data_IF_755505980629
#
_entry.id   IF_755505980629
#
_cell.length_a   1.000
_cell.length_b   1.000
_cell.length_c   1.000
_cell.angle_alpha   90.00
_cell.angle_beta   90.00
_cell.angle_gamma   90.00
#
_symmetry.space_group_name_H-M   'P 1'
#
loop_
_entity.id
_entity.type
_entity.pdbx_description
1 polymer ?
#
# COMPACT_ATOMS: atom_id res chain seq x y z
N UNK A 1 17.31 -33.44 -59.49
CA UNK A 1 15.98 -33.52 -58.83
C UNK A 1 15.94 -31.81 -58.87
N UNK A 2 14.88 -31.34 -58.94
CA UNK A 2 14.46 -29.91 -58.89
C UNK A 2 13.61 -30.17 -57.40
N UNK A 3 14.55 -28.76 -56.26
CA UNK A 3 13.59 -28.71 -55.68
C UNK A 3 12.77 -27.15 -55.10
N UNK A 4 11.80 -27.80 -55.14
CA UNK A 4 10.74 -26.71 -54.91
C UNK A 4 10.56 -25.86 -54.02
N UNK A 5 11.13 -25.19 -52.99
CA UNK A 5 10.57 -24.84 -51.80
C UNK A 5 9.42 -23.34 -51.38
N UNK A 6 8.56 -24.12 -51.43
CA UNK A 6 7.12 -22.84 -50.93
C UNK A 6 7.80 -21.93 -49.88
N UNK A 7 7.16 -20.35 -50.64
CA UNK A 7 7.61 -19.48 -49.57
C UNK A 7 6.30 -19.93 -48.89
N UNK A 8 6.50 -19.22 -47.56
CA UNK A 8 5.64 -18.99 -46.33
C UNK A 8 5.13 -17.47 -46.63
N UNK A 9 3.84 -17.28 -46.09
CA UNK A 9 3.04 -16.15 -46.16
C UNK A 9 2.40 -16.08 -45.12
N UNK A 10 2.04 -16.53 -44.48
CA UNK A 10 0.97 -16.95 -43.28
C UNK A 10 2.05 -15.90 -41.70
N UNK A 11 1.18 -15.21 -41.66
CA UNK A 11 2.07 -14.67 -39.95
C UNK A 11 2.13 -15.16 -38.84
N UNK A 12 2.57 -15.44 -37.51
CA UNK A 12 1.99 -16.34 -36.79
C UNK A 12 1.05 -15.86 -35.86
N UNK A 13 0.81 -16.77 -34.89
CA UNK A 13 -0.80 -16.51 -34.27
C UNK A 13 -0.68 -16.50 -32.83
N UNK A 14 -0.81 -15.38 -31.94
CA UNK A 14 -0.59 -15.04 -30.87
C UNK A 14 -1.99 -15.19 -30.17
N UNK A 15 -2.11 -16.19 -28.84
CA UNK A 15 -3.04 -16.76 -27.86
C UNK A 15 -2.76 -16.14 -26.33
N UNK A 16 -4.17 -16.41 -25.18
CA UNK A 16 -3.96 -16.43 -24.31
C UNK A 16 -3.53 -14.70 -23.53
N UNK A 17 -3.68 -13.71 -24.69
CA UNK A 17 -3.93 -12.78 -24.10
C UNK A 17 -4.67 -12.36 -23.42
N UNK A 18 -4.99 -11.12 -22.14
CA UNK A 18 -5.94 -11.01 -21.66
C UNK A 18 -5.15 -9.93 -20.70
N UNK A 19 -6.60 -9.14 -20.68
CA UNK A 19 -6.45 -7.50 -19.94
C UNK A 19 -5.96 -8.23 -18.53
N UNK A 20 -4.88 -7.31 -17.62
CA UNK A 20 -4.08 -7.65 -16.35
C UNK A 20 -4.55 -6.03 -15.44
N UNK A 21 -4.50 -6.44 -14.22
CA UNK A 21 -4.51 -5.49 -13.04
C UNK A 21 -3.57 -5.92 -11.86
N UNK A 22 -2.97 -4.70 -11.63
CA UNK A 22 -1.50 -4.62 -10.58
C UNK A 22 -2.18 -3.23 -9.81
N UNK A 23 -1.33 -3.81 -8.80
CA UNK A 23 -1.23 -2.50 -7.34
C UNK A 23 0.47 -2.21 -8.20
N UNK A 24 0.41 -0.35 -7.34
CA UNK A 24 1.19 0.67 -7.52
C UNK A 24 2.27 0.07 -7.15
N UNK A 25 3.62 -0.02 -8.20
CA UNK A 25 4.53 -0.85 -7.80
C UNK A 25 4.97 -2.33 -7.68
N UNK A 26 3.85 -3.00 -8.18
CA UNK A 26 4.21 -4.67 -7.96
C UNK A 26 4.42 -5.01 -9.55
N UNK A 27 5.42 -5.82 -10.01
CA UNK A 27 5.49 -6.85 -11.47
C UNK A 27 4.47 -6.91 -11.65
N UNK A 28 4.58 -7.19 -13.14
CA UNK A 28 3.79 -7.77 -14.07
C UNK A 28 4.44 -8.63 -15.37
N UNK A 29 3.57 -10.26 -14.41
CA UNK A 29 4.17 -10.96 -15.81
C UNK A 29 3.12 -10.89 -16.77
N UNK A 30 3.97 -9.98 -18.13
CA UNK A 30 3.99 -10.21 -19.61
C UNK A 30 3.79 -11.14 -20.23
N UNK A 31 4.60 -12.44 -19.87
CA UNK A 31 4.76 -13.57 -20.50
C UNK A 31 3.84 -14.56 -20.29
N UNK A 32 3.46 -14.49 -18.77
CA UNK A 32 2.72 -15.41 -18.56
C UNK A 32 0.97 -15.44 -19.10
N UNK A 33 1.10 -17.16 -18.91
CA UNK A 33 -0.27 -17.62 -20.18
C UNK A 33 -0.51 -16.53 -21.75
N UNK A 34 0.94 -16.42 -22.37
CA UNK A 34 0.78 -16.12 -23.22
C UNK A 34 1.36 -17.08 -24.44
N UNK A 35 1.07 -17.76 -25.73
CA UNK A 35 1.56 -18.24 -26.51
C UNK A 35 1.62 -17.86 -27.98
N UNK A 36 2.64 -18.41 -29.06
CA UNK A 36 2.72 -17.96 -30.07
C UNK A 36 2.48 -19.65 -31.04
N UNK A 37 2.10 -19.34 -31.79
CA UNK A 37 2.11 -20.31 -32.83
C UNK A 37 2.41 -20.09 -34.54
N UNK A 38 2.94 -20.88 -35.22
CA UNK A 38 3.02 -20.81 -36.47
C UNK A 38 2.64 -21.72 -37.54
N UNK A 39 2.48 -21.98 -38.59
CA UNK A 39 2.45 -22.92 -39.54
C UNK A 39 3.84 -23.82 -40.22
N UNK A 40 4.56 -22.97 -40.23
CA UNK A 40 6.41 -23.38 -40.58
C UNK A 40 6.86 -23.55 -39.62
N UNK A 41 7.59 -22.61 -38.53
CA UNK A 41 8.71 -22.05 -37.57
C UNK A 41 8.06 -22.30 -36.32
N UNK A 42 8.83 -23.48 -35.57
CA UNK A 42 8.51 -24.53 -34.32
C UNK A 42 8.91 -22.94 -33.50
N UNK A 43 9.73 -22.08 -33.71
CA UNK A 43 10.08 -21.11 -32.67
C UNK A 43 9.77 -20.23 -33.46
N UNK A 44 9.10 -18.97 -32.58
CA UNK A 44 8.63 -18.05 -33.22
C UNK A 44 9.01 -16.92 -31.49
N UNK A 45 9.53 -15.86 -31.98
CA UNK A 45 10.24 -14.58 -30.94
C UNK A 45 8.87 -14.24 -31.10
N UNK A 46 8.72 -13.63 -29.49
CA UNK A 46 7.84 -12.69 -29.19
C UNK A 46 8.42 -11.25 -28.26
N UNK A 47 8.17 -10.43 -29.02
CA UNK A 47 8.52 -9.00 -28.44
C UNK A 47 7.45 -8.51 -27.86
N UNK A 48 7.70 -8.01 -26.75
CA UNK A 48 6.53 -7.12 -25.50
C UNK A 48 7.04 -5.66 -25.73
N UNK A 49 6.29 -4.85 -26.16
CA UNK A 49 6.36 -3.64 -25.81
C UNK A 49 5.52 -3.11 -24.64
N UNK A 50 6.74 -2.67 -23.60
CA UNK A 50 5.57 -1.99 -22.35
C UNK A 50 5.91 -0.87 -21.61
N UNK A 51 6.87 -0.11 -22.78
CA UNK A 51 7.60 1.15 -22.52
C UNK A 51 6.46 2.13 -22.13
N UNK A 52 4.78 2.79 -22.67
CA UNK A 52 4.02 2.63 -21.90
C UNK A 52 3.71 2.72 -20.92
N UNK A 53 4.06 1.43 -19.82
CA UNK A 53 3.82 1.20 -18.92
C UNK A 53 4.26 2.55 -18.13
N UNK A 54 3.62 2.42 -16.75
CA UNK A 54 3.70 3.31 -15.22
C UNK A 54 3.37 2.45 -14.38
N UNK A 55 4.00 1.87 -13.56
CA UNK A 55 3.80 1.21 -12.33
C UNK A 55 3.86 1.69 -11.26
N UNK A 56 4.32 3.07 -11.13
CA UNK A 56 3.81 3.89 -10.03
C UNK A 56 2.71 5.05 -10.22
N UNK A 57 2.03 4.97 -11.17
CA UNK A 57 1.20 5.44 -11.16
C UNK A 57 -0.30 5.32 -11.27
N UNK A 58 -1.31 5.09 -10.88
CA UNK A 58 -2.69 4.79 -11.17
C UNK A 58 -3.02 5.15 -12.80
N UNK A 59 -3.77 4.07 -13.74
CA UNK A 59 -4.19 4.56 -15.04
C UNK A 59 -4.24 2.90 -15.81
N UNK A 60 -4.59 3.32 -16.38
CA UNK A 60 -4.85 2.18 -17.64
C UNK A 60 -4.00 2.53 -19.05
N UNK A 61 -2.82 1.17 -19.21
CA UNK A 61 -1.75 1.13 -19.73
C UNK A 61 -1.59 0.44 -21.25
N UNK A 62 -1.28 0.72 -22.65
CA UNK A 62 -1.38 -0.46 -23.59
C UNK A 62 0.06 -0.93 -23.95
N UNK A 63 -0.12 -2.46 -23.51
CA UNK A 63 0.96 -3.06 -23.60
C UNK A 63 1.00 -3.81 -25.16
N UNK A 64 1.75 -3.73 -26.35
CA UNK A 64 1.83 -4.34 -27.14
C UNK A 64 2.67 -6.03 -27.81
N UNK A 65 2.13 -7.12 -27.82
CA UNK A 65 2.67 -8.36 -28.58
C UNK A 65 3.05 -8.20 -29.66
N UNK A 66 4.08 -8.37 -30.36
CA UNK A 66 4.62 -8.59 -31.61
C UNK A 66 5.49 -9.91 -31.75
N UNK A 67 4.44 -10.64 -32.62
CA UNK A 67 5.57 -11.87 -33.09
C UNK A 67 6.00 -11.79 -35.15
N UNK A 68 7.15 -12.59 -34.86
CA UNK A 68 7.61 -11.70 -36.57
C UNK A 68 8.54 -13.80 -36.71
N UNK A 69 7.79 -13.78 -37.58
CA UNK A 69 7.95 -15.46 -38.19
C UNK A 69 10.02 -15.31 -38.90
N UNK A 70 10.29 -16.22 -39.54
CA UNK A 70 11.79 -16.66 -39.51
C UNK A 70 11.64 -15.70 -41.51
N UNK A 71 10.28 -15.88 -42.12
CA UNK A 71 9.80 -15.37 -43.58
C UNK A 71 9.67 -13.65 -43.29
N UNK A 72 9.84 -13.69 -42.28
CA UNK A 72 9.24 -11.75 -41.86
C UNK A 72 7.74 -11.51 -41.80
N UNK A 73 7.09 -12.50 -41.67
CA UNK A 73 5.69 -12.71 -41.68
C UNK A 73 5.47 -11.84 -40.07
N UNK A 74 4.37 -10.77 -39.70
CA UNK A 74 4.03 -10.24 -38.46
C UNK A 74 2.33 -10.45 -38.13
N UNK A 75 2.57 -10.21 -37.04
CA UNK A 75 1.14 -10.07 -36.13
C UNK A 75 1.30 -9.55 -34.97
N UNK A 76 0.21 -9.12 -34.50
CA UNK A 76 0.23 -7.68 -33.56
C UNK A 76 -1.17 -8.12 -32.75
N UNK A 77 -1.07 -7.75 -31.68
CA UNK A 77 -2.06 -7.84 -30.77
C UNK A 77 -2.03 -6.99 -29.35
N UNK A 78 -3.11 -5.96 -28.95
CA UNK A 78 -2.50 -5.20 -27.28
C UNK A 78 -3.02 -5.79 -26.32
N UNK A 79 -2.61 -5.65 -25.55
CA UNK A 79 -3.98 -5.33 -23.99
C UNK A 79 -3.71 -4.75 -23.00
N UNK A 80 -4.61 -4.28 -22.01
CA UNK A 80 -4.81 -3.59 -21.13
C UNK A 80 -4.12 -3.49 -19.78
N UNK A 81 -3.45 -3.11 -19.23
CA UNK A 81 -2.68 -3.49 -17.69
C UNK A 81 -3.13 -2.26 -16.72
N UNK A 82 -4.36 -2.01 -16.32
CA UNK A 82 -4.74 -1.47 -15.25
C UNK A 82 -4.16 -1.29 -13.83
N UNK A 83 -3.07 -0.42 -13.62
CA UNK A 83 -2.89 -0.42 -12.42
C UNK A 83 -3.59 0.54 -11.51
N UNK A 84 -3.83 -0.21 -9.97
CA UNK A 84 -4.84 0.33 -8.89
C UNK A 84 -3.89 1.21 -7.92
N UNK A 85 -4.54 1.75 -7.57
CA UNK A 85 -3.83 2.09 -5.59
C UNK A 85 -4.44 0.89 -4.92
N UNK A 86 -3.79 0.06 -4.46
CA UNK A 86 -3.95 -0.71 -3.50
C UNK A 86 -4.62 0.63 -1.56
N UNK A 87 -6.05 0.00 -1.97
CA UNK A 87 -6.88 1.34 -0.79
C UNK A 87 -7.03 0.24 0.28
N UNK A 88 -6.44 0.38 1.83
CA UNK A 88 -7.22 -0.32 3.11
C UNK A 88 -8.02 0.32 3.65
N UNK A 89 -9.66 -0.32 3.38
CA UNK A 89 -11.26 0.41 3.77
C UNK A 89 -11.15 0.48 5.27
N UNK A 90 -11.72 1.58 6.06
CA UNK A 90 -11.84 2.02 6.96
C UNK A 90 -12.57 0.84 7.87
N UNK A 91 -13.29 -0.16 7.38
CA UNK A 91 -13.85 -1.27 8.20
C UNK A 91 -12.90 -2.24 8.58
N UNK A 92 -12.17 -2.33 7.58
CA UNK A 92 -10.63 -3.30 7.42
C UNK A 92 -9.88 -2.75 8.42
N UNK A 93 -9.59 -1.62 8.93
CA UNK A 93 -8.96 -0.65 9.66
C UNK A 93 -9.32 -0.91 11.32
N UNK A 94 -10.76 -0.51 11.35
CA UNK A 94 -11.32 -1.01 12.50
C UNK A 94 -11.66 -2.15 12.76
N UNK A 95 -11.82 -3.10 12.25
CA UNK A 95 -11.61 -4.73 12.02
C UNK A 95 -10.17 -4.34 13.21
N UNK A 96 -9.18 -4.14 12.46
CA UNK A 96 -7.94 -4.83 12.72
C UNK A 96 -7.46 -4.07 14.56
N UNK A 97 -8.02 -3.13 14.37
CA UNK A 97 -8.00 -2.07 15.88
C UNK A 97 -8.73 -2.28 17.13
N UNK A 98 -10.04 -2.98 16.77
CA UNK A 98 -10.94 -3.66 17.55
C UNK A 98 -9.89 -4.61 17.94
N UNK A 99 -9.39 -5.56 17.10
CA UNK A 99 -8.38 -7.00 17.93
C UNK A 99 -7.71 -7.09 18.58
N UNK A 100 -6.74 -5.30 18.51
CA UNK A 100 -5.78 -5.69 19.63
C UNK A 100 -6.49 -4.61 20.97
N UNK A 101 -7.69 -3.64 20.70
CA UNK A 101 -8.35 -2.93 21.77
C UNK A 101 -8.71 -4.50 22.83
N UNK A 102 -9.59 -5.25 22.26
CA UNK A 102 -10.01 -6.42 22.38
C UNK A 102 -9.05 -7.33 23.71
N UNK A 103 -7.78 -7.06 23.02
CA UNK A 103 -6.16 -8.03 23.71
C UNK A 103 -5.92 -6.71 24.91
N UNK A 104 -5.67 -5.69 24.82
CA UNK A 104 -5.56 -4.79 25.86
C UNK A 104 -6.87 -4.27 26.80
N UNK A 105 -7.63 -4.17 26.20
CA UNK A 105 -8.82 -3.27 27.62
C UNK A 105 -9.69 -5.10 28.20
N UNK A 106 -10.11 -3.97 28.97
CA UNK A 106 -11.19 -5.05 29.97
C UNK A 106 -12.61 -4.34 29.94
N UNK A 107 -13.56 -4.20 30.54
CA UNK A 107 -14.96 -3.59 30.52
C UNK A 107 -14.57 -3.12 31.67
N UNK A 108 -14.42 -3.22 33.05
CA UNK A 108 -13.96 -2.88 34.14
C UNK A 108 -13.06 -1.27 34.15
N UNK A 109 -12.04 -1.19 32.74
CA UNK A 109 -11.06 0.42 32.85
C UNK A 109 -12.09 1.47 32.54
N UNK A 110 -11.15 2.19 33.66
CA UNK A 110 -11.91 3.93 33.47
C UNK A 110 -11.28 4.13 32.13
N UNK A 111 -11.53 5.31 31.52
CA UNK A 111 -11.10 5.65 30.48
C UNK A 111 -9.58 6.14 30.65
N UNK A 112 -8.46 6.38 31.62
CA UNK A 112 -7.54 6.86 31.93
C UNK A 112 -6.56 5.75 31.64
N UNK A 113 -7.69 4.49 32.30
CA UNK A 113 -7.02 3.26 32.29
C UNK A 113 -6.82 2.59 30.76
N UNK A 114 -8.01 2.41 30.09
CA UNK A 114 -8.00 2.37 28.41
C UNK A 114 -7.09 3.42 27.75
N UNK A 115 -6.67 4.57 28.14
CA UNK A 115 -5.80 5.68 27.35
C UNK A 115 -4.03 5.36 27.49
N UNK A 116 -4.42 4.90 29.11
CA UNK A 116 -2.95 4.50 29.42
C UNK A 116 -2.65 2.94 28.42
N UNK A 117 -3.12 1.77 28.50
CA UNK A 117 -3.25 0.76 27.78
C UNK A 117 -2.95 0.69 26.32
N UNK A 118 -3.91 1.78 25.71
CA UNK A 118 -3.60 2.17 24.47
C UNK A 118 -2.29 2.99 24.10
N UNK A 119 -1.77 3.86 24.92
CA UNK A 119 -0.45 4.68 25.05
C UNK A 119 0.61 3.53 25.08
N UNK A 120 0.31 2.91 26.14
CA UNK A 120 1.45 1.40 26.41
C UNK A 120 1.67 0.74 25.01
N UNK A 121 0.66 0.22 24.21
CA UNK A 121 0.75 -0.34 23.47
C UNK A 121 1.53 0.38 22.23
N UNK A 122 1.00 1.07 21.64
CA UNK A 122 1.57 2.22 20.92
C UNK A 122 2.64 2.53 20.45
N UNK A 123 3.50 2.50 21.71
CA UNK A 123 5.09 3.06 21.95
C UNK A 123 5.29 1.83 22.05
N UNK A 124 5.31 0.35 22.78
CA UNK A 124 5.71 -0.98 22.16
C UNK A 124 5.83 -1.88 21.10
N UNK A 125 4.61 -1.19 19.96
CA UNK A 125 4.27 -2.15 18.64
C UNK A 125 4.83 -1.15 17.83
N UNK A 126 5.25 0.23 17.35
CA UNK A 126 5.56 0.91 17.12
C UNK A 126 7.17 1.33 17.04
N UNK A 127 7.75 1.46 16.11
CA UNK A 127 9.39 2.45 16.19
C UNK A 127 9.10 3.65 15.00
N UNK A 128 9.59 4.65 15.46
CA UNK A 128 9.90 5.46 15.17
C UNK A 128 11.38 5.40 13.78
N UNK A 129 10.47 5.75 12.99
CA UNK A 129 11.46 5.81 11.52
C UNK A 129 10.68 6.58 10.97
N UNK A 130 11.46 7.70 9.81
CA UNK A 130 11.36 8.67 8.93
C UNK A 130 10.61 8.25 7.77
N UNK A 131 9.39 8.66 6.95
CA UNK A 131 9.40 8.29 5.70
C UNK A 131 8.56 9.37 5.05
N UNK A 132 8.29 9.54 3.86
CA UNK A 132 7.47 10.06 3.10
C UNK A 132 6.00 10.22 3.13
N UNK A 133 5.82 11.33 3.73
CA UNK A 133 4.34 11.50 4.41
C UNK A 133 3.30 10.63 3.19
N UNK A 134 2.13 10.37 4.12
CA UNK A 134 1.38 9.68 3.24
C UNK A 134 -0.12 10.69 3.50
N UNK A 135 -0.51 11.06 2.40
CA UNK A 135 -1.61 11.88 1.85
C UNK A 135 -3.31 10.99 2.56
N UNK A 136 -2.94 9.69 3.05
CA UNK A 136 -3.93 8.86 3.49
C UNK A 136 -3.88 8.33 4.56
N UNK A 137 -4.95 8.75 5.35
CA UNK A 137 -4.71 8.49 6.62
C UNK A 137 -4.91 7.25 7.75
N UNK A 138 -5.84 6.37 6.71
CA UNK A 138 -6.04 5.32 7.07
C UNK A 138 -5.61 3.80 6.34
N UNK A 139 -4.60 4.28 5.32
CA UNK A 139 -3.65 3.60 4.91
C UNK A 139 -2.18 4.35 5.68
N UNK A 140 -2.15 5.49 6.59
CA UNK A 140 -1.07 5.74 7.33
C UNK A 140 -1.38 4.87 8.78
N UNK A 141 -2.62 4.84 9.21
CA UNK A 141 -2.97 3.88 10.23
C UNK A 141 -2.72 2.37 10.30
N UNK A 142 -2.94 2.32 9.18
CA UNK A 142 -3.02 0.49 8.95
C UNK A 142 -1.85 0.43 8.88
N UNK A 143 -0.77 0.51 7.97
CA UNK A 143 0.57 0.64 7.85
C UNK A 143 1.17 0.72 9.17
N UNK A 144 1.33 1.75 10.04
CA UNK A 144 2.15 1.90 11.65
C UNK A 144 1.31 0.82 12.25
N UNK A 145 0.28 0.44 12.00
CA UNK A 145 -0.01 -1.12 12.81
C UNK A 145 0.60 -2.46 12.06
N UNK A 146 0.48 -2.14 10.79
CA UNK A 146 1.09 -3.80 10.75
C UNK A 146 2.31 -4.09 10.63
N UNK A 147 3.25 -2.74 10.19
CA UNK A 147 4.59 -2.77 10.16
C UNK A 147 5.09 -2.50 10.95
N UNK A 148 4.54 -2.12 12.33
CA UNK A 148 5.39 -1.75 13.36
C UNK A 148 6.42 -0.12 13.02
N UNK A 149 6.08 0.53 11.67
CA UNK A 149 7.35 1.07 11.66
C UNK A 149 6.04 2.60 11.42
N UNK A 150 6.90 3.98 12.11
CA UNK A 150 6.48 5.56 11.10
C UNK A 150 6.80 6.55 11.81
N UNK A 151 6.58 7.51 11.52
CA UNK A 151 6.93 8.73 11.98
C UNK A 151 5.88 9.63 13.39
N UNK A 152 6.26 10.84 13.26
CA UNK A 152 5.23 11.19 14.44
C UNK A 152 3.61 11.41 13.77
N UNK A 153 3.62 12.02 12.54
CA UNK A 153 2.00 11.71 12.27
C UNK A 153 1.71 10.20 12.07
N UNK A 154 2.29 9.29 11.98
CA UNK A 154 1.86 7.63 11.90
C UNK A 154 1.21 7.44 13.15
N UNK A 155 1.86 7.96 14.82
CA UNK A 155 1.64 7.75 16.11
C UNK A 155 0.35 8.28 15.99
N UNK A 156 0.39 9.97 16.13
CA UNK A 156 -0.81 11.10 15.99
C UNK A 156 -2.10 9.62 15.32
N UNK A 157 -1.87 9.29 14.59
CA UNK A 157 -3.05 9.11 13.67
C UNK A 157 -3.68 7.45 14.30
N UNK A 158 -2.49 6.91 14.33
CA UNK A 158 -2.65 5.28 15.28
C UNK A 158 -3.38 6.05 16.53
N UNK A 159 -3.12 6.65 17.35
CA UNK A 159 -3.18 7.21 18.45
C UNK A 159 -5.37 7.37 18.10
N UNK A 160 -5.23 8.27 17.42
CA UNK A 160 -6.70 8.79 17.22
C UNK A 160 -7.41 8.01 16.96
N UNK A 161 -7.67 7.28 16.12
CA UNK A 161 -8.15 6.20 15.41
C UNK A 161 -8.40 5.06 17.07
N UNK A 162 -7.32 4.50 17.47
CA UNK A 162 -7.40 3.86 18.77
C UNK A 162 -8.47 4.45 19.87
N UNK A 163 -8.39 5.57 20.17
CA UNK A 163 -9.20 6.76 21.68
C UNK A 163 -10.72 6.81 20.99
N UNK A 164 -10.68 7.12 19.58
CA UNK A 164 -12.42 7.21 18.57
C UNK A 164 -12.87 5.62 19.19
N UNK A 165 -12.25 4.75 18.97
CA UNK A 165 -13.15 3.49 18.76
C UNK A 165 -13.49 2.90 20.73
N UNK A 166 -12.56 3.78 21.37
CA UNK A 166 -13.36 3.91 23.40
C UNK A 166 -13.95 4.90 23.32
N UNK A 167 -14.48 5.98 22.61
CA UNK A 167 -15.18 7.11 22.76
C UNK A 167 -14.22 7.90 23.73
N UNK A 168 -12.81 7.96 23.41
CA UNK A 168 -12.17 8.76 24.31
C UNK A 168 -11.90 10.47 23.45
N UNK A 169 -12.18 11.75 23.73
CA UNK A 169 -12.12 12.79 23.05
C UNK A 169 -10.60 13.22 23.02
N UNK A 170 -10.44 13.24 21.82
CA UNK A 170 -8.68 13.47 21.41
C UNK A 170 -8.86 14.46 20.38
N UNK A 171 -7.86 15.26 20.61
CA UNK A 171 -7.42 16.78 19.59
C UNK A 171 -6.19 16.81 18.77
N UNK A 172 -5.76 16.30 17.16
CA UNK A 172 -4.43 16.99 17.28
C UNK A 172 -3.78 18.22 17.73
N UNK A 173 -2.64 17.93 17.93
CA UNK A 173 -2.00 18.94 18.65
C UNK A 173 -0.37 19.19 17.41
N UNK A 174 -0.41 20.15 16.77
CA UNK A 174 0.73 20.04 15.98
C UNK A 174 2.05 21.35 16.50
N UNK A 175 3.35 21.28 16.67
CA UNK A 175 4.15 21.99 17.38
C UNK A 175 4.64 23.56 16.50
N UNK A 176 4.28 24.48 17.34
CA UNK A 176 4.22 25.75 16.36
C UNK A 176 5.74 26.47 16.84
N UNK A 177 6.64 26.84 15.77
CA UNK A 177 8.09 26.39 16.57
C UNK A 177 8.99 25.96 16.74
N UNK A 178 10.59 25.96 16.91
CA UNK A 178 11.28 25.14 17.37
C UNK A 178 12.24 24.54 16.31
N UNK A 179 13.09 22.89 16.45
CA UNK A 179 13.81 22.83 14.52
C UNK A 179 13.54 21.16 14.89
N UNK A 180 12.09 21.31 14.88
CA UNK A 180 11.53 19.93 13.95
C UNK A 180 10.03 20.48 13.96
N UNK A 181 9.26 19.44 13.28
CA UNK A 181 7.96 19.12 13.32
C UNK A 181 7.39 17.90 14.31
N UNK A 182 6.24 18.43 14.71
CA UNK A 182 6.23 17.40 15.86
C UNK A 182 4.77 16.93 15.66
N UNK A 183 3.64 15.80 15.45
CA UNK A 183 2.61 15.77 16.10
C UNK A 183 2.08 15.30 17.08
N UNK A 184 1.27 15.10 17.93
CA UNK A 184 0.51 14.04 18.84
C UNK A 184 -0.89 14.43 19.53
N UNK A 185 -1.35 13.60 20.05
CA UNK A 185 -2.89 14.36 20.43
C UNK A 185 -3.12 14.87 22.22
N UNK A 186 -3.92 15.07 22.30
CA UNK A 186 -4.92 15.74 23.74
C UNK A 186 -5.91 15.26 24.05
N UNK A 187 -5.76 14.19 25.23
CA UNK A 187 -7.03 13.51 25.37
C UNK A 187 -7.62 14.23 26.36
N UNK A 188 -9.08 13.53 26.57
CA UNK A 188 -10.10 14.16 27.91
C UNK A 188 -10.61 12.91 27.80
N UNK A 189 -10.33 12.58 29.39
CA UNK A 189 -10.44 11.16 30.15
C UNK A 189 -12.12 11.64 31.09
N UNK A 190 -12.38 12.87 31.09
CA UNK A 190 -13.32 12.84 31.66
C UNK A 190 -13.18 14.01 32.84
N UNK A 191 -11.53 14.38 33.66
CA UNK A 191 -10.71 15.41 33.91
C UNK A 191 -10.45 16.78 33.27
N UNK A 192 -10.12 16.81 32.36
CA UNK A 192 -9.63 18.29 31.35
C UNK A 192 -8.72 17.07 30.32
N UNK A 193 -7.92 18.33 29.38
CA UNK A 193 -6.93 18.11 28.30
C UNK A 193 -6.18 17.47 29.01
N UNK A 194 -5.07 16.67 28.28
CA UNK A 194 -3.87 16.09 28.85
C UNK A 194 -2.51 15.71 27.25
N UNK A 195 -2.11 16.03 27.54
CA UNK A 195 -1.13 15.42 26.39
C UNK A 195 -0.84 13.77 26.64
N UNK A 196 -0.72 13.35 25.31
CA UNK A 196 -0.95 12.09 24.61
C UNK A 196 -0.02 11.91 23.53
N UNK A 197 1.53 11.59 23.98
CA UNK A 197 2.29 11.41 23.15
C UNK A 197 2.97 10.26 23.13
N UNK A 198 2.48 9.67 22.08
CA UNK A 198 3.37 8.60 22.19
C UNK A 198 4.53 8.37 20.97
N UNK A 199 5.21 9.28 20.21
CA UNK A 199 6.00 9.79 19.78
C UNK A 199 6.97 10.15 20.33
N UNK A 200 7.43 9.71 21.51
CA UNK A 200 8.38 10.82 22.77
C UNK A 200 9.65 9.85 22.42
N UNK A 201 9.89 9.23 21.11
CA UNK A 201 12.01 8.95 21.07
C UNK A 201 12.85 9.42 21.48
N UNK A 202 12.72 10.64 21.24
CA UNK A 202 13.55 11.83 21.40
C UNK A 202 13.88 12.25 23.02
N UNK A 203 13.18 12.68 23.17
CA UNK A 203 13.30 13.47 24.79
C UNK A 203 13.17 12.69 25.70
N UNK A 204 13.05 10.73 26.20
CA UNK A 204 12.76 9.76 27.10
C UNK A 204 11.91 9.95 28.28
N UNK A 205 11.25 11.43 27.92
CA UNK A 205 9.96 11.48 29.21
C UNK A 205 8.82 10.82 28.96
N UNK A 206 8.10 10.16 29.97
CA UNK A 206 6.55 10.29 29.77
C UNK A 206 5.68 11.44 29.96
N UNK A 207 4.99 11.46 28.78
CA UNK A 207 4.83 12.57 28.31
C UNK A 207 2.65 12.52 28.35
N UNK A 208 2.31 10.65 28.86
CA UNK A 208 0.95 10.90 29.14
C UNK A 208 0.44 11.47 30.34
N UNK A 209 -1.01 11.97 30.17
CA UNK A 209 -0.87 12.73 31.22
C UNK A 209 -0.70 13.77 31.71
N UNK A 210 0.82 14.35 30.97
CA UNK A 210 0.84 16.02 31.23
C UNK A 210 -0.13 16.58 31.25
N UNK A 211 -0.12 17.88 31.97
CA UNK A 211 -0.76 19.05 32.22
C UNK A 211 -0.12 20.66 31.71
#
# INVERSE_FOLDING_TARGET
>A
AILTVKKDTEPPEIYGLNDKSVYIGKAVAYKKDVFVKDNKDSEVELHIDSSNVDITKEGTYSVTYTATDSSGNTSSKSIKVTVIKETVSEDALNELVDGILDEILTEDMTKEQQAHAIYTWIRGNIRYESHAGITDWIKEAHEGITTGFGDCFTYYIVSEVMLNRVNIDNMKVTRVGGSSNHYWNLVNCGSGWYHFDTCNFLDFKPTFMLT
#
